data_IF_011295792685
#
_entry.id   IF_011295792685
#
_cell.length_a   1.000
_cell.length_b   1.000
_cell.length_c   1.000
_cell.angle_alpha   90.00
_cell.angle_beta   90.00
_cell.angle_gamma   90.00
#
_symmetry.space_group_name_H-M   'P 1'
#
loop_
_entity.id
_entity.type
_entity.pdbx_description
1 polymer ?
#
# COMPACT_ATOMS: atom_id res chain seq x y z
N UNK A 1 24.74 -10.31 -17.09
CA UNK A 1 23.78 -11.61 -16.25
C UNK A 1 24.40 -11.85 -14.58
N UNK A 2 23.82 -11.20 -13.76
CA UNK A 2 23.75 -11.56 -12.38
C UNK A 2 22.56 -11.46 -11.61
N UNK A 3 22.12 -12.60 -12.42
CA UNK A 3 20.75 -13.29 -12.02
C UNK A 3 20.41 -14.05 -10.64
N UNK A 4 21.62 -14.29 -9.48
CA UNK A 4 21.43 -14.64 -8.36
C UNK A 4 21.00 -13.55 -7.63
N UNK A 5 21.70 -12.47 -7.40
CA UNK A 5 21.61 -11.57 -6.62
C UNK A 5 20.08 -10.89 -6.29
N UNK A 6 19.78 -10.70 -7.99
CA UNK A 6 18.42 -9.82 -7.96
C UNK A 6 17.21 -10.89 -7.60
N UNK A 7 17.27 -11.93 -7.78
CA UNK A 7 16.61 -13.16 -6.97
C UNK A 7 16.52 -12.60 -5.94
N UNK A 8 17.50 -12.84 -4.95
CA UNK A 8 17.60 -12.63 -3.29
C UNK A 8 17.26 -12.04 -2.90
N UNK A 9 17.49 -10.15 -3.41
CA UNK A 9 16.83 -9.03 -3.16
C UNK A 9 15.65 -9.24 -3.26
N UNK A 10 14.70 -9.29 -4.03
CA UNK A 10 13.56 -9.42 -4.18
C UNK A 10 12.61 -9.82 -3.42
N UNK A 11 13.56 -11.06 -2.76
CA UNK A 11 12.18 -12.11 -1.75
C UNK A 11 12.57 -11.58 -0.55
N UNK A 12 13.49 -10.85 -0.38
CA UNK A 12 13.56 -10.40 1.44
C UNK A 12 13.38 -8.96 1.13
N UNK A 13 12.48 -8.11 0.40
CA UNK A 13 11.01 -7.23 0.86
C UNK A 13 10.01 -7.62 1.57
N UNK A 14 10.79 -6.86 3.04
CA UNK A 14 10.05 -7.08 3.96
C UNK A 14 9.44 -5.81 4.05
N UNK A 15 8.28 -5.83 3.60
CA UNK A 15 7.20 -5.35 3.33
C UNK A 15 6.83 -4.58 4.87
N UNK A 16 7.01 -3.97 5.36
CA UNK A 16 7.14 -3.17 6.83
C UNK A 16 5.64 -2.81 6.61
N UNK A 17 4.59 -3.64 6.93
CA UNK A 17 3.39 -3.00 6.99
C UNK A 17 2.64 -1.87 7.95
N UNK A 18 2.86 -1.03 7.88
CA UNK A 18 2.39 0.30 8.48
C UNK A 18 0.99 0.48 7.96
N UNK A 19 0.08 0.90 9.22
CA UNK A 19 -1.39 0.99 9.51
C UNK A 19 -1.38 3.09 9.64
N UNK A 20 -2.57 3.17 8.55
CA UNK A 20 -2.93 4.60 8.38
C UNK A 20 -4.53 4.52 8.77
N UNK A 21 -4.71 5.32 9.73
CA UNK A 21 -6.11 6.07 9.58
C UNK A 21 -6.51 7.05 9.46
N UNK A 22 -7.81 7.00 8.17
CA UNK A 22 -8.13 7.68 7.08
C UNK A 22 -8.78 9.23 7.73
N UNK A 23 -8.40 9.68 7.28
CA UNK A 23 -8.82 11.21 7.90
C UNK A 23 -9.77 12.60 7.08
N UNK A 24 -10.59 13.09 7.60
CA UNK A 24 -11.13 14.03 6.70
C UNK A 24 -10.49 14.49 5.00
N UNK A 25 -11.16 14.33 4.25
CA UNK A 25 -10.61 14.77 2.45
C UNK A 25 -9.37 13.71 1.93
N UNK A 26 -9.05 12.94 2.79
CA UNK A 26 -8.50 11.73 2.06
C UNK A 26 -9.01 10.56 1.27
N UNK A 27 -8.24 10.52 -0.34
CA UNK A 27 -8.77 9.33 -1.32
C UNK A 27 -7.84 8.53 -1.08
N UNK A 28 -8.22 7.30 -1.89
CA UNK A 28 -7.47 6.47 -2.01
C UNK A 28 -5.86 6.94 -2.73
N UNK A 29 -6.10 7.90 -3.53
CA UNK A 29 -5.50 8.27 -4.54
C UNK A 29 -4.14 9.08 -3.83
N UNK A 30 -4.51 10.16 -2.73
CA UNK A 30 -3.65 10.62 -2.04
C UNK A 30 -2.86 9.64 -0.87
N UNK A 31 -3.76 8.78 -0.41
CA UNK A 31 -3.26 8.01 0.41
C UNK A 31 -2.28 7.25 -0.34
N UNK A 32 -2.56 6.35 -1.37
CA UNK A 32 -1.33 5.99 -2.36
C UNK A 32 -0.04 7.00 -2.29
N UNK A 33 0.08 8.29 -2.94
CA UNK A 33 1.00 8.89 -3.62
C UNK A 33 1.60 8.91 -2.23
N UNK A 34 1.19 9.29 -1.17
CA UNK A 34 1.71 9.49 0.14
C UNK A 34 2.70 8.30 0.44
N UNK A 35 2.31 7.39 0.78
CA UNK A 35 3.24 5.68 0.84
C UNK A 35 4.01 5.18 -0.73
N UNK A 36 3.91 6.19 -1.75
CA UNK A 36 4.87 5.62 -2.84
C UNK A 36 4.10 4.29 -3.43
N UNK A 37 2.79 4.28 -3.93
CA UNK A 37 2.10 3.09 -3.92
C UNK A 37 1.41 3.57 -4.90
N UNK A 38 0.46 2.34 -5.41
CA UNK A 38 -0.09 2.41 -6.54
C UNK A 38 -2.00 2.43 -5.99
N UNK A 39 -3.15 3.14 -6.39
CA UNK A 39 -4.37 2.39 -5.87
C UNK A 39 -4.61 1.26 -5.97
N UNK A 40 -4.12 0.56 -7.04
CA UNK A 40 -4.64 -0.60 -7.09
C UNK A 40 -3.38 -2.06 -5.73
N UNK A 41 -2.85 -1.28 -5.85
CA UNK A 41 -1.99 -1.96 -4.67
C UNK A 41 -2.32 -1.48 -3.29
N UNK A 42 -2.55 -0.47 -3.27
CA UNK A 42 -3.38 0.05 -2.04
C UNK A 42 -4.97 -0.84 -1.60
N UNK A 43 -4.87 -0.59 -2.52
CA UNK A 43 -6.88 -2.04 -2.62
C UNK A 43 -6.86 -3.32 -2.78
N UNK A 44 -5.29 -3.65 -3.26
CA UNK A 44 -4.82 -5.34 -2.98
C UNK A 44 -4.57 -5.54 -1.66
N UNK A 45 -3.63 -4.63 -0.69
CA UNK A 45 -3.44 -4.67 0.53
C UNK A 45 -4.70 -4.75 1.33
N UNK A 46 -5.70 -4.17 0.91
CA UNK A 46 -6.61 -3.60 2.29
C UNK A 46 -8.02 -4.61 1.79
N UNK A 47 -8.13 -5.46 0.78
CA UNK A 47 -9.16 -6.03 0.23
C UNK A 47 -10.60 -5.22 -0.36
N UNK A 48 -9.58 -4.03 -0.72
CA UNK A 48 -11.28 -3.15 -0.92
C UNK A 48 -11.34 -3.50 -3.20
N UNK A 49 -13.04 -3.27 -3.01
CA UNK A 49 -13.30 -3.83 -4.55
C UNK A 49 -13.89 -2.67 -4.84
N UNK A 50 -13.70 -1.28 -4.26
CA UNK A 50 -13.93 -0.11 -4.62
C UNK A 50 -13.33 0.73 -4.15
N UNK A 51 -13.37 2.14 -4.71
CA UNK A 51 -12.55 3.24 -4.52
C UNK A 51 -13.23 4.16 -2.75
N UNK A 52 -14.27 3.40 -2.56
CA UNK A 52 -15.18 4.43 -1.40
C UNK A 52 -14.15 4.00 -0.01
N UNK A 53 -13.78 4.87 1.14
CA UNK A 53 -13.18 4.72 2.34
C UNK A 53 -13.83 5.72 2.94
N UNK A 54 -13.48 5.25 4.15
CA UNK A 54 -14.76 6.10 5.69
C UNK A 54 -13.76 6.47 6.06
N UNK A 55 -14.14 8.05 7.15
CA UNK A 55 -13.40 8.52 7.89
C UNK A 55 -13.04 7.32 9.22
N UNK A 56 -11.95 7.41 9.86
CA UNK A 56 -11.44 6.49 10.29
C UNK A 56 -11.21 5.42 9.98
N UNK A 57 -11.45 4.96 8.74
CA UNK A 57 -10.87 3.15 8.72
C UNK A 57 -9.67 3.00 8.52
N UNK A 58 -9.28 1.96 9.03
CA UNK A 58 -7.94 1.53 8.72
C UNK A 58 -7.23 1.21 7.95
N UNK A 59 -6.36 1.26 7.46
CA UNK A 59 -5.99 0.64 5.98
C UNK A 59 -4.67 0.46 6.35
N UNK A 60 -3.79 -0.66 5.76
CA UNK A 60 -2.12 -0.92 5.92
C UNK A 60 -1.86 -0.32 4.26
N UNK A 61 -0.33 -0.04 4.90
CA UNK A 61 0.35 0.84 4.06
C UNK A 61 1.83 0.37 3.87
N UNK A 62 2.48 0.70 3.17
CA UNK A 62 4.08 -0.13 2.95
C UNK A 62 4.74 1.89 3.41
#
# INVERSE_FOLDING_TARGET
MNTINDIVENRNKNLDIDIYTVKEGDTLLSISQKYGITVDELKRLNNLSSDIIYLNQILRVI
#
